data_IF_090520108204
#
_entry.id   IF_090520108204
#
_cell.length_a   1.000
_cell.length_b   1.000
_cell.length_c   1.000
_cell.angle_alpha   90.00
_cell.angle_beta   90.00
_cell.angle_gamma   90.00
#
_symmetry.space_group_name_H-M   'P 1'
#
loop_
_entity.id
_entity.type
_entity.pdbx_description
1 polymer ?
#
# COMPACT_ATOMS: atom_id res chain seq x y z
N UNK A 1 18.95 7.89 -16.53
CA UNK A 1 17.89 6.88 -16.26
C UNK A 1 16.88 6.83 -15.98
N UNK A 2 16.08 6.32 -16.97
CA UNK A 2 14.51 6.90 -17.41
C UNK A 2 13.66 6.40 -15.97
N UNK A 3 12.76 7.37 -15.84
CA UNK A 3 11.93 7.72 -14.65
C UNK A 3 10.97 6.59 -15.39
N UNK A 4 10.44 5.93 -16.39
CA UNK A 4 9.68 5.18 -16.67
C UNK A 4 9.67 3.28 -16.65
N UNK A 5 11.05 3.56 -16.18
CA UNK A 5 11.68 2.00 -16.34
C UNK A 5 11.12 1.89 -14.53
N UNK A 6 11.05 2.73 -13.59
CA UNK A 6 10.86 2.66 -12.11
C UNK A 6 9.32 1.75 -12.36
N UNK A 7 8.43 2.47 -12.97
CA UNK A 7 6.97 1.99 -13.19
C UNK A 7 6.49 0.49 -13.66
N UNK A 8 7.77 -0.43 -14.18
CA UNK A 8 7.72 -1.68 -14.64
C UNK A 8 8.22 -2.44 -13.19
N UNK A 9 8.76 -1.95 -12.21
CA UNK A 9 9.23 -2.36 -10.60
C UNK A 9 7.99 -2.46 -10.00
N UNK A 10 6.76 -3.35 -9.56
CA UNK A 10 5.95 -3.62 -8.92
C UNK A 10 5.42 -2.63 -7.82
N UNK A 11 4.81 -1.79 -8.16
CA UNK A 11 4.67 -0.70 -6.96
C UNK A 11 4.09 -1.53 -5.67
N UNK A 12 4.66 -1.26 -5.13
CA UNK A 12 4.47 -1.71 -3.56
C UNK A 12 3.32 -1.21 -2.69
N UNK A 13 1.90 -1.24 -3.78
CA UNK A 13 0.82 -0.59 -2.98
C UNK A 13 0.20 -1.28 -2.01
N UNK A 14 -0.98 -0.39 -1.04
CA UNK A 14 -1.83 -1.24 -0.18
C UNK A 14 -3.60 -0.95 -1.14
N UNK A 15 -4.58 -2.06 -0.97
CA UNK A 15 -5.41 -2.19 -1.63
C UNK A 15 -6.37 -1.95 -1.05
N UNK A 16 -7.66 -1.48 -0.39
CA UNK A 16 -8.37 -1.99 0.60
C UNK A 16 -10.06 -2.61 -0.50
N UNK A 17 -10.08 -3.38 0.15
CA UNK A 17 -11.25 -4.13 -0.66
C UNK A 17 -12.35 -4.36 0.01
N UNK A 18 -13.49 -4.20 -0.73
CA UNK A 18 -15.17 -4.79 -0.11
C UNK A 18 -14.80 -6.44 0.05
N UNK A 19 -15.53 -6.97 0.74
CA UNK A 19 -15.06 -8.63 0.85
C UNK A 19 -16.36 -9.17 0.38
N UNK A 20 -17.75 -8.41 0.39
CA UNK A 20 -18.84 -9.20 -0.12
C UNK A 20 -18.91 -8.74 -1.95
N UNK A 21 -18.49 -7.31 -2.40
CA UNK A 21 -18.77 -7.38 -3.72
C UNK A 21 -17.46 -7.64 -4.67
N UNK A 22 -16.12 -7.44 -3.53
CA UNK A 22 -15.14 -7.79 -4.40
C UNK A 22 -14.43 -6.40 -5.53
N UNK A 23 -15.26 -5.48 -4.64
CA UNK A 23 -14.63 -3.90 -4.85
C UNK A 23 -13.83 -2.91 -4.61
N UNK A 24 -13.09 -2.36 -5.38
CA UNK A 24 -11.95 -1.61 -4.56
C UNK A 24 -12.48 -0.16 -3.90
N UNK A 25 -12.15 -0.04 -2.30
CA UNK A 25 -12.95 0.86 -1.91
C UNK A 25 -12.30 2.08 -1.85
N UNK A 26 -10.88 1.94 -2.02
CA UNK A 26 -10.21 3.51 -2.57
C UNK A 26 -8.90 3.12 -3.10
N UNK A 27 -8.71 4.32 -3.45
CA UNK A 27 -7.22 4.37 -4.61
C UNK A 27 -6.12 3.68 -3.99
N UNK A 28 -5.53 2.52 -4.51
CA UNK A 28 -4.59 2.69 -3.97
C UNK A 28 -3.46 3.64 -3.35
N UNK A 29 -3.15 2.65 -1.96
CA UNK A 29 -2.16 3.95 -1.09
C UNK A 29 -0.89 3.96 -1.52
N UNK A 30 -0.21 4.64 -2.33
CA UNK A 30 1.16 4.06 -2.63
C UNK A 30 2.10 5.01 -1.61
N UNK A 31 3.71 5.42 -2.54
CA UNK A 31 4.76 5.50 -1.79
C UNK A 31 5.79 5.13 -0.94
N UNK A 32 5.55 4.01 -0.75
CA UNK A 32 6.45 2.55 -0.39
C UNK A 32 7.17 2.06 -1.73
N UNK A 33 8.49 2.55 -1.54
CA UNK A 33 9.24 2.49 -2.86
C UNK A 33 10.28 0.90 -2.79
N UNK A 34 9.63 0.02 -1.45
CA UNK A 34 10.33 -1.30 -1.39
C UNK A 34 9.34 -1.94 -0.73
N UNK A 35 9.41 -3.64 -0.48
CA UNK A 35 8.23 -4.55 -0.27
C UNK A 35 7.90 -4.20 1.19
N UNK A 36 6.31 -3.89 0.85
CA UNK A 36 5.57 -4.18 2.18
C UNK A 36 5.88 -5.28 3.05
N UNK A 37 6.01 -5.43 4.13
CA UNK A 37 6.74 -6.36 5.49
C UNK A 37 5.58 -6.55 6.41
N UNK A 38 4.47 -5.29 6.55
CA UNK A 38 3.10 -5.84 7.50
C UNK A 38 1.85 -4.58 7.40
N UNK A 39 1.26 -4.85 7.60
CA UNK A 39 -0.28 -3.90 7.50
C UNK A 39 -0.92 -3.87 8.60
N UNK A 40 -1.21 -2.89 9.66
CA UNK A 40 -2.12 -3.00 10.34
C UNK A 40 -3.35 -2.11 10.58
N UNK A 41 -4.77 -1.91 10.51
CA UNK A 41 -6.15 -1.58 10.65
C UNK A 41 -6.25 -1.02 12.25
N UNK A 42 -6.20 0.55 12.42
CA UNK A 42 -6.67 0.91 13.78
C UNK A 42 -8.03 0.49 14.05
N UNK A 43 -8.07 0.30 15.55
CA UNK A 43 -9.61 -0.60 16.32
C UNK A 43 -10.74 -0.11 15.65
N UNK A 44 -10.87 1.26 15.34
CA UNK A 44 -11.85 1.92 14.49
C UNK A 44 -12.38 1.19 12.82
N UNK A 45 -11.09 0.98 12.27
CA UNK A 45 -11.20 0.99 10.90
C UNK A 45 -10.68 2.01 9.96
N UNK A 46 -10.44 3.07 11.03
CA UNK A 46 -10.43 4.69 9.94
C UNK A 46 -8.78 4.65 9.32
N UNK A 47 -8.09 3.92 9.37
CA UNK A 47 -6.51 3.86 9.87
C UNK A 47 -6.09 2.44 8.90
N UNK A 48 -4.64 2.68 8.16
CA UNK A 48 -3.89 1.94 7.90
C UNK A 48 -2.64 2.21 8.09
N UNK A 49 -1.91 1.16 8.94
CA UNK A 49 -0.62 1.46 9.04
C UNK A 49 0.12 0.46 8.21
N UNK A 50 1.33 0.87 7.68
CA UNK A 50 2.11 -0.04 7.33
C UNK A 50 3.69 0.29 7.19
N UNK A 51 4.53 -1.34 7.51
CA UNK A 51 5.48 -0.86 7.25
C UNK A 51 6.54 -1.77 6.02
N UNK A 52 7.30 -1.26 5.82
CA UNK A 52 8.23 -1.62 4.32
C UNK A 52 9.30 -1.79 4.64
N UNK A 53 10.50 -2.42 3.78
CA UNK A 53 11.99 -2.84 3.56
C UNK A 53 12.87 -1.02 3.32
N UNK A 54 11.90 0.04 2.99
CA UNK A 54 11.94 1.13 2.88
C UNK A 54 12.81 1.81 3.43
N UNK A 55 12.62 1.40 5.07
CA UNK A 55 12.70 1.93 6.61
C UNK A 55 11.79 2.55 6.95
N UNK A 56 10.62 2.73 6.35
CA UNK A 56 9.55 3.65 6.69
C UNK A 56 8.69 2.85 6.93
N UNK A 57 7.81 3.69 7.98
CA UNK A 57 6.10 3.56 8.26
C UNK A 57 5.26 4.46 8.04
N UNK A 58 3.98 4.03 7.18
CA UNK A 58 2.89 5.12 6.52
C UNK A 58 1.74 4.84 7.51
N UNK A 59 0.62 5.61 7.50
CA UNK A 59 -0.15 6.04 7.92
C UNK A 59 -1.75 6.65 7.35
#
# INVERSE_FOLDING_TARGET
>A
MDPKLLQRLKNMTIRIWDTVSGQLLASPFEGHYASLKCVAFSRDGSRVASGSWDETVRI
#
